data_IF_183136997199
#
_entry.id   IF_183136997199
#
_cell.length_a   1.000
_cell.length_b   1.000
_cell.length_c   1.000
_cell.angle_alpha   90.00
_cell.angle_beta   90.00
_cell.angle_gamma   90.00
#
_symmetry.space_group_name_H-M   'P 1'
#
loop_
_entity.id
_entity.type
_entity.pdbx_description
1 polymer ?
#
# COMPACT_ATOMS: atom_id res chain seq x y z
N UNK A 1 10.17 13.01 -19.46
CA UNK A 1 9.67 11.90 -19.35
C UNK A 1 7.52 12.00 -18.84
N UNK A 2 7.18 10.29 -19.13
CA UNK A 2 5.47 10.95 -18.57
C UNK A 2 5.84 10.40 -16.69
N UNK A 3 4.99 11.56 -16.23
CA UNK A 3 5.15 11.21 -14.75
C UNK A 3 3.67 9.87 -14.76
N UNK A 4 4.26 8.88 -13.66
CA UNK A 4 3.67 7.47 -13.65
C UNK A 4 3.69 7.42 -12.17
N UNK A 5 4.16 7.80 -11.45
CA UNK A 5 3.89 7.17 -9.98
C UNK A 5 2.80 8.74 -8.97
N UNK A 6 2.35 8.40 -8.33
CA UNK A 6 1.57 9.08 -7.63
C UNK A 6 2.98 10.51 -6.69
N UNK A 7 2.65 11.81 -6.43
CA UNK A 7 3.50 12.61 -5.93
C UNK A 7 3.35 12.36 -4.14
N UNK A 8 4.79 12.39 -3.73
CA UNK A 8 4.69 12.62 -2.65
C UNK A 8 5.39 13.89 -2.09
N UNK A 9 4.89 14.49 -1.17
CA UNK A 9 4.77 15.72 -0.75
C UNK A 9 5.15 16.10 1.06
N UNK A 10 6.58 16.51 1.72
CA UNK A 10 6.93 16.90 2.37
C UNK A 10 8.02 18.21 2.62
N UNK A 11 7.81 18.87 3.54
CA UNK A 11 8.85 19.84 3.98
C UNK A 11 9.25 21.07 2.72
N UNK A 12 8.19 21.28 1.68
CA UNK A 12 8.52 22.16 0.89
C UNK A 12 8.56 21.57 -0.53
N UNK A 13 9.29 20.26 -0.34
CA UNK A 13 9.48 19.54 -1.76
C UNK A 13 8.37 18.39 -2.14
N UNK A 14 8.41 18.33 -3.38
CA UNK A 14 7.82 17.44 -4.23
C UNK A 14 8.51 15.86 -4.68
N UNK A 15 8.39 14.65 -4.38
CA UNK A 15 8.82 13.88 -4.71
C UNK A 15 8.54 12.69 -5.57
N UNK A 16 8.68 12.54 -7.33
CA UNK A 16 7.93 11.99 -7.88
C UNK A 16 9.09 11.20 -8.80
N UNK A 17 8.30 9.81 -9.20
CA UNK A 17 8.80 8.69 -10.39
C UNK A 17 8.55 9.46 -11.62
N UNK A 18 9.32 8.84 -12.66
CA UNK A 18 9.12 8.88 -13.85
C UNK A 18 9.38 7.86 -14.71
N UNK A 19 8.67 7.78 -16.02
CA UNK A 19 8.92 7.22 -17.07
C UNK A 19 10.49 7.15 -17.77
N UNK A 20 10.97 8.28 -17.39
CA UNK A 20 12.77 8.13 -17.86
C UNK A 20 13.63 7.65 -16.86
N UNK A 21 12.85 6.73 -16.11
CA UNK A 21 13.80 5.85 -14.99
C UNK A 21 14.41 7.00 -14.18
N UNK A 22 14.31 8.54 -14.06
CA UNK A 22 14.31 9.05 -12.66
C UNK A 22 13.51 9.44 -11.63
N UNK A 23 14.05 9.67 -10.51
CA UNK A 23 13.39 9.97 -9.60
C UNK A 23 14.05 11.79 -9.57
N UNK A 24 12.65 12.33 -9.22
CA UNK A 24 13.20 14.01 -9.10
C UNK A 24 12.50 14.69 -7.78
N UNK A 25 13.01 15.53 -7.12
CA UNK A 25 12.50 16.14 -6.20
C UNK A 25 12.61 17.40 -6.77
N UNK A 26 11.78 18.44 -6.16
CA UNK A 26 11.56 19.54 -7.40
C UNK A 26 11.00 20.14 -5.32
N UNK A 27 11.11 21.88 -6.01
CA UNK A 27 10.96 23.03 -4.92
C UNK A 27 9.15 22.47 -5.16
N UNK A 28 8.52 22.96 -4.26
CA UNK A 28 7.10 22.36 -3.68
C UNK A 28 6.07 24.12 -4.12
N UNK A 29 7.19 25.40 -4.38
CA UNK A 29 6.52 26.50 -4.47
C UNK A 29 6.95 27.10 -5.97
N UNK A 30 8.00 26.55 -6.48
CA UNK A 30 8.79 27.23 -7.42
C UNK A 30 8.59 26.41 -8.68
N UNK A 31 8.51 24.89 -8.35
CA UNK A 31 8.70 23.95 -9.55
C UNK A 31 10.09 23.38 -10.33
N UNK A 32 10.97 24.38 -9.41
CA UNK A 32 12.41 23.96 -10.00
C UNK A 32 13.06 22.99 -9.16
N UNK A 33 13.81 21.99 -10.21
CA UNK A 33 14.52 20.88 -9.67
C UNK A 33 15.23 21.00 -8.95
N UNK A 34 15.53 20.63 -7.63
CA UNK A 34 16.14 20.58 -6.48
C UNK A 34 17.31 19.54 -6.93
N UNK A 35 17.31 18.32 -6.81
CA UNK A 35 17.83 17.43 -7.56
C UNK A 35 16.92 16.25 -8.08
N UNK A 36 18.05 15.26 -8.83
CA UNK A 36 17.49 14.25 -9.33
C UNK A 36 18.40 12.78 -9.16
N UNK A 37 17.72 11.51 -9.17
CA UNK A 37 18.68 10.81 -9.44
C UNK A 37 18.00 9.29 -10.58
N UNK A 38 19.20 9.20 -11.35
CA UNK A 38 18.63 7.74 -12.34
C UNK A 38 18.86 6.62 -11.42
N UNK A 39 17.70 5.82 -11.61
CA UNK A 39 17.67 4.49 -11.30
C UNK A 39 17.54 3.47 -12.61
N UNK A 40 17.87 2.17 -12.21
CA UNK A 40 18.15 0.68 -13.47
C UNK A 40 16.43 0.92 -14.09
N UNK A 41 15.44 1.22 -13.39
CA UNK A 41 14.08 1.16 -14.78
C UNK A 41 12.91 2.46 -14.63
N UNK A 42 11.58 2.07 -15.15
CA UNK A 42 10.50 3.43 -14.90
C UNK A 42 10.14 3.28 -13.30
N UNK A 43 10.18 4.37 -12.67
CA UNK A 43 9.41 4.81 -11.52
C UNK A 43 8.10 5.10 -11.62
N UNK A 44 6.81 3.87 -11.07
CA UNK A 44 5.85 3.63 -11.20
C UNK A 44 5.04 4.13 -9.66
N UNK A 45 5.90 3.55 -8.67
CA UNK A 45 5.15 3.43 -7.76
C UNK A 45 5.62 4.96 -6.53
N UNK A 46 4.37 5.20 -5.99
CA UNK A 46 4.93 6.52 -5.06
C UNK A 46 5.77 6.05 -4.16
N UNK A 47 6.91 7.03 -3.90
CA UNK A 47 8.04 6.72 -3.11
C UNK A 47 7.78 6.65 -1.78
N UNK A 48 8.29 6.20 -0.86
CA UNK A 48 7.90 6.56 0.93
C UNK A 48 8.96 7.23 1.80
N UNK A 49 8.55 8.10 2.27
CA UNK A 49 9.66 9.22 3.02
C UNK A 49 9.72 8.59 4.47
N UNK A 50 10.62 8.58 5.54
CA UNK A 50 11.33 7.90 6.43
C UNK A 50 12.32 8.72 6.96
N UNK A 51 12.18 9.72 8.02
CA UNK A 51 13.26 9.77 8.65
C UNK A 51 14.58 10.71 7.80
N UNK A 52 13.79 11.39 6.70
CA UNK A 52 14.80 12.24 5.21
C UNK A 52 15.66 11.06 4.26
N UNK A 53 14.66 9.82 4.62
CA UNK A 53 15.54 8.50 3.71
C UNK A 53 14.03 8.71 2.62
N UNK A 54 14.75 8.64 1.86
CA UNK A 54 13.34 8.54 0.29
C UNK A 54 13.31 7.46 -0.02
N UNK A 55 12.71 6.32 -0.06
CA UNK A 55 12.57 4.67 0.08
C UNK A 55 11.87 4.35 -1.19
N UNK A 56 12.56 4.25 -2.54
CA UNK A 56 12.15 3.77 -4.00
C UNK A 56 11.78 3.02 -4.71
N UNK A 57 10.84 2.19 -5.26
CA UNK A 57 10.92 0.94 -5.66
C UNK A 57 10.70 0.70 -7.26
N UNK A 58 11.83 0.20 -7.69
CA UNK A 58 11.65 -0.08 -9.61
C UNK A 58 11.11 -1.37 -9.84
N UNK A 59 9.89 -1.19 -10.44
CA UNK A 59 9.20 -2.29 -10.71
C UNK A 59 9.75 -3.60 -11.82
N UNK A 60 10.19 -2.58 -12.63
CA UNK A 60 10.79 -3.93 -13.70
C UNK A 60 12.18 -3.95 -13.33
N UNK A 61 12.84 -3.75 -12.76
CA UNK A 61 14.30 -4.38 -12.10
C UNK A 61 13.85 -5.08 -10.91
N UNK A 62 13.25 -4.64 -10.12
CA UNK A 62 12.74 -5.60 -8.56
C UNK A 62 13.97 -4.68 -7.62
N UNK A 63 14.17 -3.34 -7.76
CA UNK A 63 15.41 -3.10 -7.36
C UNK A 63 14.48 -1.64 -6.24
N UNK A 64 15.04 -2.02 -4.58
CA UNK A 64 14.72 -0.93 -3.91
C UNK A 64 16.49 0.10 -3.91
N UNK A 65 15.51 1.50 -3.81
CA UNK A 65 16.49 2.55 -3.25
C UNK A 65 16.25 2.92 -2.02
N UNK A 66 17.34 3.47 -1.62
CA UNK A 66 17.26 4.39 -0.70
C UNK A 66 18.22 5.93 -0.62
N UNK A 67 17.36 7.14 -0.55
CA UNK A 67 18.07 8.25 -1.08
C UNK A 67 17.82 8.82 -0.19
N UNK A 68 18.90 10.08 0.35
CA UNK A 68 18.94 11.26 1.12
C UNK A 68 18.07 12.20 0.18
N UNK A 69 16.99 12.02 1.10
CA UNK A 69 15.57 13.07 0.50
C UNK A 69 16.20 14.86 0.70
N UNK A 70 17.29 14.68 1.03
CA UNK A 70 18.08 16.15 1.46
C UNK A 70 18.48 16.49 0.57
N UNK A 71 19.37 15.72 0.05
CA UNK A 71 20.71 15.54 -0.78
C UNK A 71 20.64 15.03 -2.46
N UNK A 72 19.58 14.16 -2.38
CA UNK A 72 19.59 13.05 -3.57
C UNK A 72 20.26 11.71 -3.72
N UNK A 73 21.43 11.98 -2.95
CA UNK A 73 22.45 11.34 -2.77
C UNK A 73 22.30 9.32 -2.69
N UNK A 74 22.33 8.54 -2.84
CA UNK A 74 22.24 7.10 -2.95
C UNK A 74 22.78 6.78 -1.25
N UNK A 75 21.91 5.94 -0.63
CA UNK A 75 22.47 5.51 0.55
C UNK A 75 22.72 3.85 0.10
N UNK A 76 21.30 3.01 -0.15
CA UNK A 76 21.64 1.89 -0.80
C UNK A 76 20.66 1.74 -1.58
N UNK A 77 21.33 0.30 -2.55
CA UNK A 77 20.89 -0.04 -3.59
C UNK A 77 20.42 -1.56 -3.34
N UNK A 78 19.48 -1.60 -3.33
CA UNK A 78 19.25 -3.29 -2.93
C UNK A 78 18.40 -3.89 -3.88
N UNK A 79 18.69 -5.37 -4.01
CA UNK A 79 17.68 -6.31 -4.73
C UNK A 79 17.14 -7.16 -3.44
N UNK A 80 15.49 -6.74 -3.23
CA UNK A 80 14.92 -7.71 -1.87
C UNK A 80 15.43 -9.61 -2.60
N UNK A 81 16.35 -9.66 -3.24
CA UNK A 81 16.21 -11.07 -3.96
C UNK A 81 17.99 -11.00 -4.34
N UNK A 82 18.63 -11.81 -3.60
CA UNK A 82 19.67 -12.63 -4.37
C UNK A 82 19.95 -13.82 -4.19
N UNK A 83 18.01 -14.14 -4.57
CA UNK A 83 17.80 -15.73 -5.14
C UNK A 83 16.89 -15.15 -6.21
N UNK A 84 16.93 -15.44 -7.42
CA UNK A 84 15.75 -15.19 -8.43
C UNK A 84 15.06 -15.58 -8.29
N UNK A 85 14.25 -16.20 -7.59
CA UNK A 85 13.20 -16.69 -7.12
C UNK A 85 12.33 -16.32 -6.18
N UNK A 86 13.08 -15.10 -5.31
CA UNK A 86 11.67 -14.18 -4.49
C UNK A 86 11.33 -12.44 -4.95
N UNK A 87 10.68 -12.37 -5.69
CA UNK A 87 10.00 -11.31 -6.29
C UNK A 87 9.31 -10.25 -5.05
N UNK A 88 9.79 -9.26 -4.71
CA UNK A 88 9.19 -8.48 -3.82
C UNK A 88 8.82 -7.63 -3.91
N UNK A 89 7.18 -7.23 -3.55
CA UNK A 89 6.79 -6.20 -4.68
C UNK A 89 5.32 -6.00 -5.77
N UNK A 90 4.44 -6.22 -5.70
CA UNK A 90 3.37 -6.51 -6.30
C UNK A 90 2.96 -5.02 -7.30
N UNK A 91 2.03 -4.77 -7.20
CA UNK A 91 1.14 -3.52 -7.38
C UNK A 91 0.95 -2.90 -5.37
N UNK A 92 1.17 -3.45 -4.43
CA UNK A 92 0.97 -3.01 -3.22
C UNK A 92 1.82 -1.90 -3.04
N UNK A 93 1.31 -0.88 -2.52
CA UNK A 93 1.87 0.04 -1.67
C UNK A 93 2.90 -0.44 -0.24
N UNK A 94 4.05 -0.50 -0.11
CA UNK A 94 4.52 -0.69 1.29
C UNK A 94 4.34 0.13 1.85
N UNK A 95 4.75 -0.25 3.64
CA UNK A 95 4.29 0.79 4.60
C UNK A 95 5.57 0.54 5.47
N UNK A 96 6.12 1.61 5.99
CA UNK A 96 7.22 1.59 7.00
C UNK A 96 6.21 1.21 8.48
N UNK A 97 6.71 0.49 9.49
CA UNK A 97 5.85 0.82 10.75
C UNK A 97 7.42 -0.29 11.60
N UNK A 98 7.61 0.54 12.64
CA UNK A 98 8.53 -0.28 13.51
C UNK A 98 9.90 -0.08 12.91
N UNK A 99 10.32 0.66 11.97
CA UNK A 99 11.69 0.57 11.82
C UNK A 99 11.70 -0.89 10.59
N UNK A 100 10.98 -1.37 9.87
CA UNK A 100 11.02 -2.26 9.01
C UNK A 100 9.86 -1.73 7.32
N UNK A 101 10.21 -2.05 6.39
CA UNK A 101 9.37 -1.77 5.71
C UNK A 101 8.72 -2.95 4.79
N UNK A 102 7.41 -2.98 5.07
CA UNK A 102 6.83 -3.99 4.81
C UNK A 102 6.00 -3.82 3.23
N UNK A 103 5.99 -5.12 2.80
CA UNK A 103 5.60 -4.98 1.02
C UNK A 103 5.25 -7.01 1.48
N UNK A 104 4.83 -6.92 -0.13
CA UNK A 104 4.53 -8.31 -0.36
C UNK A 104 5.83 -9.26 -0.96
N UNK A 105 5.56 -10.30 -0.74
CA UNK A 105 6.94 -11.13 -1.44
C UNK A 105 5.79 -11.73 -2.10
N UNK A 106 6.35 -11.12 -4.02
CA UNK A 106 5.05 -11.41 -5.11
C UNK A 106 5.09 -12.76 -5.85
N UNK A 107 6.16 -13.77 -5.05
CA UNK A 107 5.85 -14.81 -5.57
C UNK A 107 5.35 -16.03 -4.71
N UNK A 108 5.02 -15.62 -3.13
CA UNK A 108 4.22 -16.62 -3.11
C UNK A 108 2.87 -15.45 -2.18
N UNK A 109 2.78 -14.29 -2.50
CA UNK A 109 1.53 -13.28 -1.98
C UNK A 109 1.63 -13.14 -0.39
N UNK A 110 3.26 -12.89 -0.16
CA UNK A 110 3.22 -13.14 1.54
C UNK A 110 3.09 -12.09 2.12
N UNK A 111 2.83 -11.98 2.99
CA UNK A 111 3.54 -10.24 3.83
C UNK A 111 5.05 -10.36 4.26
N UNK A 112 5.54 -9.51 3.96
CA UNK A 112 7.12 -9.37 3.88
C UNK A 112 7.63 -8.22 4.15
N UNK A 113 9.17 -7.99 5.02
CA UNK A 113 9.39 -7.02 5.20
C UNK A 113 11.16 -6.77 4.82
N UNK A 114 11.51 -5.76 4.65
CA UNK A 114 13.03 -5.40 4.10
C UNK A 114 13.64 -4.89 5.46
N UNK A 115 14.65 -5.03 5.44
CA UNK A 115 15.40 -3.53 6.45
C UNK A 115 15.62 -2.73 6.00
N UNK A 116 15.57 -1.71 6.23
CA UNK A 116 15.82 -0.24 6.30
C UNK A 116 16.90 0.23 6.13
N UNK A 117 18.14 -0.66 6.89
CA UNK A 117 19.50 -0.39 7.05
C UNK A 117 19.75 -1.20 5.62
N UNK A 118 19.75 -1.85 5.04
CA UNK A 118 20.54 -2.62 3.60
C UNK A 118 19.63 -3.20 2.50
N UNK A 119 18.54 -2.79 2.69
CA UNK A 119 17.18 -3.30 1.73
C UNK A 119 16.93 -4.44 1.32
N UNK A 120 17.48 -5.51 2.40
CA UNK A 120 17.44 -7.28 2.37
C UNK A 120 16.38 -7.39 2.90
N UNK A 121 16.01 -8.91 2.49
CA UNK A 121 14.43 -9.90 3.07
C UNK A 121 15.00 -9.93 4.10
N UNK A 122 14.47 -9.41 5.23
CA UNK A 122 14.98 -9.74 6.42
C UNK A 122 13.72 -11.25 7.05
N UNK A 123 12.13 -11.18 6.37
CA UNK A 123 11.24 -11.70 7.38
C UNK A 123 10.57 -11.85 5.79
N UNK A 124 9.39 -13.19 5.99
CA UNK A 124 8.47 -13.79 5.39
C UNK A 124 7.53 -14.24 6.24
N UNK A 125 6.23 -14.28 5.87
CA UNK A 125 5.05 -14.79 6.53
C UNK A 125 4.80 -16.15 6.14
N UNK A 126 4.34 -17.27 6.97
CA UNK A 126 4.31 -18.15 6.98
C UNK A 126 2.76 -18.48 6.44
N UNK A 127 1.43 -17.10 6.50
CA UNK A 127 0.66 -17.18 6.30
C UNK A 127 0.45 -17.08 4.40
N UNK A 128 -1.33 -17.90 4.00
CA UNK A 128 -1.18 -17.97 2.99
C UNK A 128 -1.32 -16.59 1.95
N UNK A 129 -1.30 -16.42 0.71
CA UNK A 129 -2.12 -15.11 -0.07
C UNK A 129 -2.61 -14.20 0.81
N UNK A 130 -1.76 -12.95 0.35
CA UNK A 130 -2.75 -11.86 0.52
C UNK A 130 -2.67 -10.87 -0.67
N UNK A 131 -3.73 -9.81 -0.53
CA UNK A 131 -3.83 -9.05 -2.09
C UNK A 131 -2.65 -8.03 -2.21
N UNK A 132 -2.84 -7.45 -3.49
CA UNK A 132 -1.99 -6.62 -3.95
C UNK A 132 -2.01 -6.00 -3.79
N UNK A 133 -3.27 -5.11 -3.12
CA UNK A 133 -3.35 -3.56 -2.75
C UNK A 133 -3.72 -3.56 -1.55
N UNK A 134 -3.56 -4.71 -0.41
CA UNK A 134 -4.50 -4.46 0.95
C UNK A 134 -3.40 -4.48 1.70
N UNK A 135 -2.20 -3.03 1.66
CA UNK A 135 -1.71 -2.83 3.04
C UNK A 135 -2.29 -1.46 3.79
N UNK A 136 -1.88 -1.50 4.66
CA UNK A 136 -1.83 -0.06 5.16
C UNK A 136 -1.06 -0.23 7.16
N UNK A 137 -0.80 0.78 7.38
CA UNK A 137 -0.29 0.76 9.04
C UNK A 137 -0.75 2.23 9.85
N UNK A 138 -1.07 1.58 11.53
CA UNK A 138 -0.87 3.01 12.46
C UNK A 138 0.34 2.85 12.75
N UNK A 139 1.64 2.39 12.41
CA UNK A 139 3.33 2.41 12.83
C UNK A 139 3.20 1.65 13.69
N UNK A 140 2.75 0.97 14.49
CA UNK A 140 2.52 -0.23 15.54
C UNK A 140 2.10 -1.61 14.55
N UNK A 141 0.93 -1.34 14.03
CA UNK A 141 0.70 -3.05 13.75
C UNK A 141 0.07 -2.45 12.09
N UNK A 142 0.43 -3.52 11.36
CA UNK A 142 0.99 -3.63 9.98
C UNK A 142 -0.78 -4.30 9.24
N UNK A 143 -1.91 -4.01 8.52
CA UNK A 143 -2.49 -4.30 8.28
C UNK A 143 -2.76 -4.95 6.75
N UNK A 144 -3.21 -6.03 6.46
CA UNK A 144 -3.23 -6.95 5.21
C UNK A 144 -4.21 -7.58 4.90
N UNK A 145 -5.29 -7.26 3.67
CA UNK A 145 -6.28 -8.38 3.11
C UNK A 145 -5.75 -9.38 2.04
N UNK A 146 -6.44 -10.43 2.41
CA UNK A 146 -6.10 -11.44 1.91
C UNK A 146 -6.03 -11.48 0.63
N UNK A 147 -6.17 -12.43 -0.79
CA UNK A 147 -6.19 -12.20 -2.09
C UNK A 147 -7.66 -12.41 -2.59
N UNK A 148 -8.54 -12.51 -1.93
CA UNK A 148 -10.25 -12.67 -1.82
C UNK A 148 -10.98 -11.64 -1.51
N UNK A 149 -10.20 -10.40 -0.76
CA UNK A 149 -10.78 -9.38 0.31
C UNK A 149 -11.29 -9.82 1.54
N UNK A 150 -11.52 -10.65 1.80
CA UNK A 150 -12.27 -11.46 2.73
C UNK A 150 -11.91 -11.51 4.03
N UNK A 151 -10.39 -11.98 4.21
CA UNK A 151 -9.77 -11.99 5.23
C UNK A 151 -9.12 -10.80 5.61
N UNK A 152 -9.12 -9.96 6.95
CA UNK A 152 -7.90 -9.02 7.08
C UNK A 152 -6.95 -9.36 7.99
N UNK A 153 -5.77 -9.51 8.42
CA UNK A 153 -5.06 -9.92 9.06
C UNK A 153 -3.82 -8.30 9.88
N UNK A 154 -4.10 -8.29 11.22
CA UNK A 154 -3.17 -7.55 11.49
C UNK A 154 -2.10 -8.25 12.25
N UNK A 155 -1.08 -7.96 12.22
CA UNK A 155 0.28 -8.00 12.33
C UNK A 155 0.73 -6.84 13.67
N UNK A 156 1.44 -7.48 14.43
CA UNK A 156 2.52 -6.34 15.16
C UNK A 156 3.66 -6.21 14.93
N UNK A 157 3.93 -5.08 14.46
CA UNK A 157 4.77 -4.72 13.67
C UNK A 157 6.57 -4.90 14.18
N UNK A 158 6.90 -5.28 16.10
CA UNK A 158 7.80 -5.36 16.05
C UNK A 158 7.90 -6.95 16.15
N UNK A 159 7.30 -7.38 16.84
CA UNK A 159 7.59 -9.39 17.10
C UNK A 159 6.83 -9.92 15.95
N UNK A 160 6.07 -9.25 14.76
CA UNK A 160 5.94 -9.89 13.52
C UNK A 160 4.72 -11.14 13.41
N UNK A 161 3.89 -11.06 14.68
CA UNK A 161 3.13 -12.10 15.51
C UNK A 161 2.09 -11.62 14.62
N UNK A 162 0.58 -12.47 14.69
CA UNK A 162 -0.67 -11.83 14.59
C UNK A 162 -0.90 -11.88 15.54
N UNK A 163 -2.34 -10.27 15.13
CA UNK A 163 -2.88 -9.95 16.70
C UNK A 163 -4.11 -10.63 16.83
N UNK A 164 -4.44 -10.19 15.15
CA UNK A 164 -6.32 -10.43 15.08
C UNK A 164 -6.31 -10.98 13.84
N UNK A 165 -7.01 -11.57 13.24
CA UNK A 165 -7.78 -12.23 11.72
C UNK A 165 -8.81 -11.29 11.88
N UNK A 166 -9.71 -11.07 11.06
CA UNK A 166 -11.30 -10.97 10.68
C UNK A 166 -11.65 -11.47 9.49
N UNK A 167 -12.68 -12.53 9.47
CA UNK A 167 -13.01 -12.91 8.59
C UNK A 167 -14.08 -12.35 7.84
N UNK A 168 -14.10 -11.12 6.37
CA UNK A 168 -15.35 -10.50 6.45
C UNK A 168 -16.66 -11.05 5.51
N UNK A 169 -17.00 -12.32 5.48
CA UNK A 169 -17.83 -13.50 4.72
C UNK A 169 -19.27 -12.59 4.87
N UNK A 170 -19.59 -11.90 3.78
CA UNK A 170 -20.62 -11.28 3.65
C UNK A 170 -21.85 -12.41 3.59
N UNK A 171 -22.59 -12.61 4.11
CA UNK A 171 -23.95 -13.44 4.17
C UNK A 171 -24.28 -14.10 2.80
N UNK A 172 -24.82 -15.45 2.87
CA UNK A 172 -25.48 -16.68 2.25
C UNK A 172 -25.62 -16.56 0.61
N UNK A 173 -25.88 -15.40 0.18
CA UNK A 173 -26.30 -14.47 -0.81
C UNK A 173 -25.25 -14.59 -2.01
N UNK A 174 -23.81 -14.77 -0.87
CA UNK A 174 -22.52 -13.99 -1.93
C UNK A 174 -21.75 -15.54 -2.64
N UNK A 175 -22.62 -16.92 -2.37
CA UNK A 175 -21.89 -17.97 -2.47
C UNK A 175 -21.10 -18.13 -4.31
N UNK A 176 -22.13 -17.23 -5.28
CA UNK A 176 -21.64 -17.43 -6.69
C UNK A 176 -20.38 -16.79 -6.86
N UNK A 177 -19.91 -16.04 -6.06
CA UNK A 177 -18.72 -15.08 -6.28
C UNK A 177 -17.44 -15.89 -5.26
N UNK A 178 -17.97 -17.21 -4.85
CA UNK A 178 -16.36 -17.76 -4.22
C UNK A 178 -14.98 -18.06 -4.92
N UNK A 179 -14.90 -17.71 -6.52
CA UNK A 179 -14.15 -18.34 -7.31
C UNK A 179 -13.66 -16.80 -8.03
N UNK A 180 -13.98 -15.23 -7.51
CA UNK A 180 -13.25 -13.98 -8.18
C UNK A 180 -12.16 -13.59 -7.50
N UNK A 181 -10.81 -13.75 -7.57
CA UNK A 181 -10.15 -12.88 -7.06
C UNK A 181 -10.53 -11.46 -6.91
N UNK A 182 -10.79 -10.63 -5.76
CA UNK A 182 -11.65 -9.63 -5.38
C UNK A 182 -10.26 -8.49 -4.69
N UNK A 183 -9.90 -7.93 -5.71
CA UNK A 183 -8.79 -6.91 -5.44
C UNK A 183 -10.09 -6.18 -4.27
N UNK A 184 -8.97 -5.67 -3.04
CA UNK A 184 -9.44 -5.11 -2.06
C UNK A 184 -8.40 -3.91 -1.44
N UNK A 185 -8.95 -2.40 -0.90
CA UNK A 185 -8.28 -1.44 -0.94
C UNK A 185 -8.14 -1.36 0.92
N UNK A 186 -7.17 -1.42 1.82
CA UNK A 186 -6.90 -1.15 3.04
C UNK A 186 -6.43 0.48 3.42
N UNK A 187 -7.12 1.47 4.30
CA UNK A 187 -6.52 2.44 4.69
C UNK A 187 -6.45 2.82 5.84
N UNK A 188 -5.70 3.13 6.80
CA UNK A 188 -5.84 3.58 8.04
C UNK A 188 -6.18 5.12 8.23
N UNK A 189 -6.89 5.28 8.74
CA UNK A 189 -7.32 7.64 8.36
C UNK A 189 -6.62 7.89 10.32
N UNK A 190 -6.23 6.97 10.99
CA UNK A 190 -6.31 7.78 12.37
C UNK A 190 -6.76 7.05 13.71
N UNK A 191 -8.31 6.82 12.99
CA UNK A 191 -9.26 6.21 14.47
C UNK A 191 -9.70 4.45 13.47
N UNK A 192 -9.48 4.57 12.29
CA UNK A 192 -10.51 3.28 11.95
C UNK A 192 -9.56 2.81 10.83
N UNK A 193 -9.29 1.39 10.79
CA UNK A 193 -9.93 1.34 9.44
C UNK A 193 -10.54 0.61 8.20
N UNK A 194 -9.95 1.00 7.33
CA UNK A 194 -11.33 1.40 6.22
C UNK A 194 -11.11 0.42 4.94
N UNK A 195 -11.94 -0.80 5.42
CA UNK A 195 -11.86 -1.84 3.74
C UNK A 195 -12.17 -1.24 2.84
N UNK A 196 -11.59 -0.87 1.87
CA UNK A 196 -12.92 -1.01 0.35
C UNK A 196 -13.11 -2.41 -0.52
N UNK A 197 -13.90 -3.17 -0.19
CA UNK A 197 -13.82 -3.98 -1.64
C UNK A 197 -14.20 -3.70 -3.22
N UNK A 198 -13.76 -4.18 -3.95
CA UNK A 198 -13.78 -4.18 -5.21
C UNK A 198 -15.53 -3.77 -6.00
N UNK A 199 -16.62 -4.97 -5.06
CA UNK A 199 -17.46 -4.41 -5.40
C UNK A 199 -18.33 -3.48 -4.86
N UNK A 200 -18.06 -2.71 -3.99
CA UNK A 200 -18.37 -1.49 -3.15
C UNK A 200 -18.94 -1.54 -2.64
N UNK A 201 -18.63 -2.59 -1.27
CA UNK A 201 -18.70 -2.58 0.14
C UNK A 201 -17.70 -1.81 0.63
N UNK A 202 -18.08 -0.80 1.66
CA UNK A 202 -17.14 -0.41 2.27
C UNK A 202 -17.09 -0.16 3.79
N UNK A 203 -16.12 -0.81 4.28
CA UNK A 203 -16.49 -1.46 5.82
C UNK A 203 -15.26 -0.86 6.44
N UNK A 204 -16.03 -0.30 7.76
CA UNK A 204 -14.54 0.44 8.44
C UNK A 204 -14.73 -0.57 9.28
N UNK A 205 -13.40 -1.01 10.68
CA UNK A 205 -12.89 -2.04 11.54
C UNK A 205 -12.47 -0.77 12.97
N UNK A 206 -12.56 -1.80 13.94
CA UNK A 206 -11.70 -1.27 15.00
C UNK A 206 -9.89 -1.70 14.93
N UNK A 207 -8.96 -1.28 14.60
CA UNK A 207 -7.68 -1.52 14.10
C UNK A 207 -7.17 -2.01 15.27
N UNK A 208 -7.66 -2.19 16.83
CA UNK A 208 -7.09 -3.27 17.68
C UNK A 208 -7.47 -4.36 17.62
N UNK A 209 -9.07 -4.81 17.32
CA UNK A 209 -9.38 -6.22 17.54
C UNK A 209 -10.09 -6.60 16.27
N UNK A 210 -10.28 -5.77 15.28
CA UNK A 210 -11.15 -5.93 14.06
C UNK A 210 -12.56 -6.15 14.19
N UNK A 211 -12.93 -5.60 14.89
CA UNK A 211 -14.60 -5.30 14.81
C UNK A 211 -15.05 -4.43 14.07
N UNK A 212 -15.95 -5.10 13.14
CA UNK A 212 -16.93 -4.23 12.57
C UNK A 212 -17.53 -2.95 13.19
N UNK A 213 -17.07 -1.31 12.97
CA UNK A 213 -17.90 -0.38 13.32
C UNK A 213 -19.23 0.13 12.32
N UNK A 214 -18.83 -0.08 11.27
CA UNK A 214 -19.87 0.05 10.21
C UNK A 214 -20.26 -0.31 8.95
N UNK A 215 -20.92 -0.76 8.34
CA UNK A 215 -20.56 -0.93 7.24
C UNK A 215 -21.53 -0.50 5.85
N UNK A 216 -21.25 -0.58 4.41
CA UNK A 216 -22.37 0.18 3.33
C UNK A 216 -22.34 -0.15 1.89
N UNK A 217 -22.88 -0.03 1.54
CA UNK A 217 -23.00 -0.99 0.12
C UNK A 217 -22.76 0.61 -0.80
N UNK A 218 -21.67 0.82 -1.72
CA UNK A 218 -22.08 2.19 -2.08
C UNK A 218 -22.55 2.39 -3.40
N UNK A 219 -22.77 1.10 -3.90
CA UNK A 219 -23.17 1.30 -5.49
C UNK A 219 -24.41 0.16 -5.47
N UNK A 220 -25.03 -0.05 -6.42
CA UNK A 220 -26.16 -0.84 -7.12
C UNK A 220 -25.02 -2.14 -7.17
N UNK A 221 -25.06 -3.45 -6.55
CA UNK A 221 -24.85 -4.72 -6.98
C UNK A 221 -24.95 -5.48 -8.11
N UNK A 222 -24.16 -5.98 -9.36
CA UNK A 222 -23.07 -6.83 -8.44
C UNK A 222 -22.27 -5.98 -9.86
N UNK A 223 -21.65 -4.81 -9.91
CA UNK A 223 -20.96 -4.38 -10.74
C UNK A 223 -19.01 -3.91 -10.03
N UNK A 224 -18.40 -4.07 -10.47
CA UNK A 224 -16.99 -3.90 -10.19
C UNK A 224 -16.92 -2.31 -10.10
N UNK A 225 -16.82 -1.74 -8.87
CA UNK A 225 -17.06 -0.15 -8.97
C UNK A 225 -15.86 0.45 -8.38
N UNK A 226 -15.00 -0.34 -7.14
CA UNK A 226 -14.00 0.60 -6.70
C UNK A 226 -12.56 -0.10 -7.65
N UNK A 227 -11.75 0.31 -8.17
CA UNK A 227 -10.18 0.37 -8.42
C UNK A 227 -9.29 0.86 -7.95
N UNK A 228 -9.14 2.01 -7.43
CA UNK A 228 -8.12 2.55 -6.73
C UNK A 228 -8.19 2.20 -5.24
N UNK A 229 -6.75 2.67 -4.93
CA UNK A 229 -7.00 2.53 -3.24
C UNK A 229 -7.72 4.33 -2.73
N UNK A 230 -8.73 4.03 -1.50
CA UNK A 230 -9.48 4.99 -1.45
C UNK A 230 -8.60 5.90 -0.64
N UNK A 231 -9.31 7.22 -0.36
CA UNK A 231 -8.92 8.09 0.55
C UNK A 231 -9.81 8.42 1.45
N UNK A 232 -9.47 8.20 3.01
CA UNK A 232 -10.32 8.72 4.15
C UNK A 232 -9.62 9.40 4.67
N UNK A 233 -10.80 10.32 5.40
CA UNK A 233 -10.73 11.15 6.80
C UNK A 233 -11.54 10.63 7.87
N UNK A 234 -11.53 11.63 9.04
CA UNK A 234 -12.02 10.78 10.20
C UNK A 234 -14.16 11.33 9.93
N UNK A 235 -14.35 11.78 8.91
CA UNK A 235 -15.70 11.26 8.65
C UNK A 235 -16.08 11.02 7.63
N UNK A 236 -14.92 11.16 6.15
CA UNK A 236 -15.69 11.00 4.57
C UNK A 236 -14.82 10.11 4.09
N UNK A 237 -14.98 9.24 3.72
CA UNK A 237 -14.19 8.00 2.68
C UNK A 237 -14.56 8.47 1.28
N UNK A 238 -13.39 8.60 0.19
CA UNK A 238 -13.64 8.98 -0.89
C UNK A 238 -12.99 7.91 -1.63
N UNK A 239 -13.82 7.41 -2.80
CA UNK A 239 -13.28 5.99 -3.45
C UNK A 239 -13.77 6.54 -5.23
N UNK A 240 -12.78 6.19 -6.19
CA UNK A 240 -12.91 6.18 -7.68
C UNK A 240 -13.58 5.10 -8.55
N UNK A 241 -14.58 4.93 -9.02
CA UNK A 241 -15.20 3.80 -9.55
C UNK A 241 -14.98 3.58 -11.33
N UNK A 242 -14.95 2.21 -11.26
CA UNK A 242 -14.29 1.95 -12.85
C UNK A 242 -15.90 2.51 -14.06
N UNK A 243 -16.57 3.14 -13.04
CA UNK A 243 -17.96 3.74 -13.97
C UNK A 243 -17.71 5.28 -14.23
N UNK A 244 -16.62 5.47 -14.26
CA UNK A 244 -16.14 7.22 -13.83
C UNK A 244 -16.65 8.00 -13.08
N UNK A 245 -17.22 7.03 -11.98
CA UNK A 245 -17.65 8.52 -10.77
C UNK A 245 -16.61 8.18 -10.07
N UNK A 246 -16.64 9.69 -8.68
CA UNK A 246 -16.30 9.27 -7.26
C UNK A 246 -17.49 9.55 -6.51
N UNK A 247 -17.02 8.99 -5.39
CA UNK A 247 -18.10 8.35 -4.50
C UNK A 247 -17.38 8.85 -3.17
N UNK A 248 -18.34 9.48 -2.57
CA UNK A 248 -17.94 10.24 -1.25
C UNK A 248 -19.11 10.00 -0.38
N UNK A 249 -18.68 9.28 0.62
CA UNK A 249 -19.33 9.07 1.83
C UNK A 249 -19.31 9.36 3.01
N UNK A 250 -20.64 9.81 3.78
CA UNK A 250 -19.66 10.75 4.99
C UNK A 250 -20.25 9.24 6.46
N UNK A 251 -19.66 9.47 7.46
CA UNK A 251 -19.87 8.35 8.61
C UNK A 251 -19.85 9.57 9.85
N UNK A 252 -20.03 8.92 10.77
CA UNK A 252 -20.12 9.23 12.21
C UNK A 252 -19.45 8.35 12.54
N UNK A 253 -18.94 8.44 13.62
CA UNK A 253 -17.99 7.68 14.72
C UNK A 253 -19.01 6.89 15.82
#
# INVERSE_FOLDING_TARGET
GSVLSDPLTSEGRVFIGCGDGKIYCLNSASGEIVWEYQTDGLMRQRPILENGILYAFVRDTYIWYAIDASTGQLIWRGNANTDESLFVCGDVRPVIANGKLWCIDAQNTRPAYLSLDTGELAWTSTLEKVSSRGMTTNGSTVFYSSNSGRQITAFDAETNQVVWQKDLRYDNKDRDLQEMQIDSALVYNGNSLIHVAERGRITALNPDNGEILWSIDAAGYPERVFWATPEATDSLVIATGIDGKVYAVEYTH
#
